data_IF_284905481183
#
_entry.id   IF_284905481183
#
_cell.length_a   1.000
_cell.length_b   1.000
_cell.length_c   1.000
_cell.angle_alpha   90.00
_cell.angle_beta   90.00
_cell.angle_gamma   90.00
#
_symmetry.space_group_name_H-M   'P 1'
#
loop_
_entity.id
_entity.type
_entity.pdbx_description
1 polymer ?
#
# COMPACT_ATOMS: atom_id res chain seq x y z
N UNK A 1 5.93 -18.96 -17.03
CA UNK A 1 5.90 -18.01 -16.76
C UNK A 1 5.48 -17.86 -15.51
N UNK A 2 5.33 -17.74 -14.63
CA UNK A 2 4.04 -17.29 -12.99
C UNK A 2 3.62 -16.48 -13.21
N UNK A 3 3.02 -16.29 -12.46
CA UNK A 3 1.98 -15.00 -13.30
C UNK A 3 1.63 -14.96 -11.40
N UNK A 4 1.44 -13.75 -10.70
CA UNK A 4 1.11 -13.42 -9.45
C UNK A 4 -0.52 -13.31 -10.07
N UNK A 5 -1.38 -13.92 -8.51
CA UNK A 5 -2.80 -13.29 -8.43
C UNK A 5 -2.99 -12.86 -7.17
N UNK A 6 -3.79 -11.83 -7.46
CA UNK A 6 -4.74 -11.18 -6.08
C UNK A 6 -5.56 -11.82 -5.69
N UNK A 7 -5.12 -12.15 -4.37
CA UNK A 7 -5.82 -13.19 -3.71
C UNK A 7 -6.32 -12.33 -2.34
N UNK A 8 -7.83 -12.65 -1.96
CA UNK A 8 -8.10 -12.07 0.01
C UNK A 8 -7.13 -13.49 0.47
N UNK A 9 -6.88 -12.47 1.80
CA UNK A 9 -5.80 -13.66 2.31
C UNK A 9 -6.56 -13.44 3.89
N UNK A 10 -7.27 -14.67 4.17
CA UNK A 10 -7.79 -15.25 5.37
C UNK A 10 -7.21 -15.71 6.85
N UNK A 11 -7.48 -15.19 7.80
CA UNK A 11 -7.28 -16.00 8.83
C UNK A 11 -8.48 -16.43 9.92
N UNK A 12 -8.37 -17.74 10.41
CA UNK A 12 -9.71 -18.25 11.22
C UNK A 12 -11.16 -17.80 10.35
N UNK A 13 -10.81 -18.26 9.31
CA UNK A 13 -11.97 -17.80 8.15
C UNK A 13 -12.32 -16.89 8.15
N UNK A 14 -12.17 -15.73 8.30
CA UNK A 14 -12.03 -13.98 8.10
C UNK A 14 -11.10 -13.55 7.21
N UNK A 15 -11.45 -12.63 6.56
CA UNK A 15 -10.49 -11.48 5.82
C UNK A 15 -9.80 -10.86 6.45
N UNK A 16 -8.40 -10.68 6.36
CA UNK A 16 -7.65 -9.87 7.08
C UNK A 16 -7.08 -8.86 6.21
N UNK A 17 -6.67 -9.06 4.68
CA UNK A 17 -6.04 -8.92 3.74
C UNK A 17 -5.75 -9.27 1.98
N UNK A 18 -5.21 -8.57 1.27
CA UNK A 18 -4.88 -8.82 0.14
C UNK A 18 -3.49 -9.27 -0.28
N UNK A 19 -3.62 -10.20 -0.99
CA UNK A 19 -2.20 -10.25 -1.68
C UNK A 19 -2.30 -9.10 -2.85
N UNK A 20 -1.10 -8.52 -2.81
CA UNK A 20 -1.12 -7.44 -3.92
C UNK A 20 -0.17 -7.15 -4.77
N UNK A 21 0.68 -8.05 -4.33
CA UNK A 21 2.11 -8.12 -5.65
C UNK A 21 2.79 -9.35 -4.44
N UNK A 22 4.05 -9.26 -5.43
CA UNK A 22 5.16 -10.31 -5.11
C UNK A 22 6.19 -9.36 -5.61
N UNK A 23 7.10 -9.33 -4.83
CA UNK A 23 8.61 -8.69 -5.20
C UNK A 23 9.56 -8.67 -4.12
N UNK A 24 10.89 -9.47 -5.31
CA UNK A 24 11.96 -9.63 -4.22
C UNK A 24 11.58 -11.07 -3.33
N UNK A 25 10.85 -12.08 -3.74
CA UNK A 25 10.67 -12.93 -3.34
C UNK A 25 9.66 -12.93 -2.02
N UNK A 26 9.28 -11.53 -1.64
CA UNK A 26 8.38 -11.30 -0.68
C UNK A 26 6.93 -11.29 -1.26
N UNK A 27 5.78 -11.20 -0.43
CA UNK A 27 4.48 -11.87 -1.00
C UNK A 27 3.77 -10.32 -0.02
N UNK A 28 3.38 -9.18 -0.73
CA UNK A 28 3.00 -8.04 0.17
C UNK A 28 1.16 -8.44 0.32
N UNK A 29 0.58 -7.84 1.64
CA UNK A 29 -0.40 -8.54 1.63
C UNK A 29 -1.03 -6.87 2.53
N UNK A 30 -1.90 -6.67 1.62
CA UNK A 30 -2.26 -5.07 1.94
C UNK A 30 -3.21 -5.03 3.12
N UNK A 31 -3.69 -4.43 4.18
CA UNK A 31 -4.60 -4.01 4.88
C UNK A 31 -5.45 -3.82 4.29
N UNK A 32 -7.02 -4.47 4.92
CA UNK A 32 -8.38 -4.19 4.20
C UNK A 32 -9.12 -2.57 4.51
N UNK A 33 -8.20 -1.79 5.13
CA UNK A 33 -8.59 -0.29 5.43
C UNK A 33 -7.57 0.74 5.91
N UNK A 34 -7.68 1.49 5.20
CA UNK A 34 -6.15 2.77 5.71
C UNK A 34 -6.52 2.88 7.14
N UNK A 35 -5.36 3.45 8.06
CA UNK A 35 -5.23 3.94 8.91
C UNK A 35 -6.91 5.04 9.50
N UNK A 36 -6.86 5.20 10.40
CA UNK A 36 -8.17 6.06 10.54
C UNK A 36 -7.98 7.53 10.04
N UNK A 37 -6.54 8.07 10.47
CA UNK A 37 -5.98 9.13 10.42
C UNK A 37 -4.86 9.34 9.59
N UNK A 38 -4.56 10.31 8.48
CA UNK A 38 -4.03 10.41 7.74
C UNK A 38 -2.51 10.86 8.60
N UNK A 39 -1.53 10.82 8.90
CA UNK A 39 -0.36 11.15 9.75
C UNK A 39 0.80 11.55 8.98
N UNK A 40 2.21 11.82 9.47
CA UNK A 40 3.60 12.11 9.04
C UNK A 40 4.14 10.99 8.85
N UNK A 41 5.03 10.85 8.48
CA UNK A 41 6.09 9.57 7.48
C UNK A 41 6.23 9.43 9.13
N UNK A 42 7.23 9.65 9.91
CA UNK A 42 7.72 9.64 11.07
C UNK A 42 6.99 8.42 11.82
N UNK A 43 5.05 8.66 11.53
CA UNK A 43 4.68 8.10 12.30
C UNK A 43 4.14 6.77 11.17
N UNK A 44 3.85 7.26 10.15
CA UNK A 44 3.32 5.95 9.29
C UNK A 44 4.58 4.89 9.41
N UNK A 45 5.84 4.99 9.22
CA UNK A 45 6.36 4.25 9.60
C UNK A 45 6.69 3.09 10.33
N UNK A 46 5.74 3.28 11.46
CA UNK A 46 6.39 2.37 13.13
C UNK A 46 4.98 1.51 12.52
N UNK A 47 3.75 2.15 11.69
CA UNK A 47 2.94 0.49 11.58
C UNK A 47 3.29 -0.49 10.45
N UNK A 48 4.26 0.20 9.49
CA UNK A 48 4.78 -1.23 8.70
C UNK A 48 3.73 -0.92 7.26
N UNK A 49 4.61 -0.55 6.12
CA UNK A 49 3.72 0.41 4.94
C UNK A 49 4.63 -0.08 4.38
N UNK A 50 4.08 0.02 2.60
CA UNK A 50 4.60 -0.75 1.26
C UNK A 50 5.85 0.37 1.27
N UNK A 51 6.97 -0.25 0.78
CA UNK A 51 7.86 0.45 0.21
C UNK A 51 7.71 0.89 -1.11
N UNK A 52 8.95 2.03 -1.63
CA UNK A 52 8.42 2.59 -2.71
C UNK A 52 7.91 1.47 -3.74
N UNK A 53 9.17 0.39 -4.39
CA UNK A 53 9.40 -0.58 -5.35
C UNK A 53 7.73 -1.79 -4.81
N UNK A 54 7.26 -1.96 -3.75
CA UNK A 54 6.18 -2.54 -3.45
C UNK A 54 4.87 -1.86 -4.04
N UNK A 55 4.71 -0.43 -3.52
CA UNK A 55 4.05 0.86 -4.41
C UNK A 55 3.80 0.49 -5.78
N UNK A 56 4.77 0.50 -6.25
CA UNK A 56 5.21 0.27 -8.08
C UNK A 56 4.35 -1.13 -8.21
N UNK A 57 4.77 -1.93 -7.54
CA UNK A 57 4.32 -3.41 -7.70
C UNK A 57 2.93 -3.62 -7.64
N UNK A 58 2.41 -3.08 -6.62
CA UNK A 58 1.01 -2.89 -6.48
C UNK A 58 0.02 -2.23 -7.31
N UNK A 59 0.37 -1.19 -8.03
CA UNK A 59 0.14 -0.20 -8.97
C UNK A 59 0.20 -1.02 -10.01
N UNK A 60 0.67 -2.14 -10.68
CA UNK A 60 0.53 -3.05 -11.45
C UNK A 60 -0.47 -3.47 -11.63
N UNK A 61 -1.16 -4.07 -10.35
CA UNK A 61 -2.31 -4.87 -10.05
C UNK A 61 -3.18 -3.78 -9.45
N UNK A 62 -3.95 -2.85 -9.62
CA UNK A 62 -4.03 -2.04 -9.00
C UNK A 62 -5.69 -2.55 -9.21
N UNK A 63 -6.54 -2.76 -10.55
CA UNK A 63 -8.04 -2.78 -10.22
C UNK A 63 -8.49 -3.98 -9.82
N UNK A 64 -7.51 -5.43 -9.67
CA UNK A 64 -7.72 -6.30 -8.96
C UNK A 64 -7.51 -6.21 -8.01
N UNK A 65 -6.25 -5.58 -7.13
CA UNK A 65 -6.55 -5.13 -5.69
C UNK A 65 -7.55 -4.82 -4.95
N UNK A 66 -8.35 -3.55 -5.37
CA UNK A 66 -9.20 -2.45 -5.33
C UNK A 66 -10.42 -3.34 -5.23
N UNK A 67 -10.64 -4.43 -6.26
CA UNK A 67 -12.06 -5.60 -7.06
C UNK A 67 -11.81 -6.05 -5.07
N UNK A 68 -10.76 -6.59 -4.99
CA UNK A 68 -10.56 -7.85 -3.77
C UNK A 68 -10.54 -7.30 -2.37
N UNK A 69 -10.02 -6.08 -2.53
CA UNK A 69 -10.45 -5.15 -1.24
C UNK A 69 -11.56 -5.32 -0.64
N UNK A 70 -12.63 -4.72 -1.66
CA UNK A 70 -14.36 -4.24 -1.79
C UNK A 70 -14.82 -6.03 -1.40
N UNK A 71 -14.50 -6.70 -2.12
CA UNK A 71 -14.65 -7.66 -1.98
C UNK A 71 -14.73 -9.16 -0.60
N UNK A 72 -13.47 -8.40 0.00
CA UNK A 72 -13.13 -8.88 1.25
C UNK A 72 -13.69 -7.57 2.59
N UNK A 73 -14.68 -6.88 2.18
CA UNK A 73 -15.30 -6.05 3.00
C UNK A 73 -14.39 -4.94 3.26
N UNK A 74 -13.67 -4.92 3.02
CA UNK A 74 -12.50 -3.53 3.38
C UNK A 74 -12.82 -2.53 2.43
N UNK A 75 -11.91 -1.25 2.57
CA UNK A 75 -12.30 -0.05 1.22
C UNK A 75 -11.00 -0.63 0.35
N UNK A 76 -11.09 0.13 -0.97
CA UNK A 76 -10.14 0.43 -2.09
C UNK A 76 -9.57 1.41 -1.69
N UNK A 77 -7.80 1.32 -2.28
CA UNK A 77 -7.42 2.31 -2.01
C UNK A 77 -7.70 3.62 -2.79
N UNK A 78 -7.80 4.86 -2.03
CA UNK A 78 -8.42 5.93 -2.42
C UNK A 78 -7.62 6.91 -3.45
N UNK A 79 -8.07 7.90 -3.88
CA UNK A 79 -7.59 8.36 -5.02
C UNK A 79 -7.05 9.86 -4.17
N UNK A 80 -5.81 9.71 -3.78
CA UNK A 80 -5.16 10.64 -3.17
C UNK A 80 -3.77 9.73 -2.88
N UNK A 81 -2.41 10.73 -1.67
CA UNK A 81 -1.13 10.55 -1.69
C UNK A 81 -1.44 8.86 -0.45
N UNK A 82 -0.50 8.18 -0.61
CA UNK A 82 0.21 6.97 0.46
C UNK A 82 1.46 7.50 1.00
N UNK A 83 1.61 7.18 2.15
CA UNK A 83 2.95 7.29 2.38
C UNK A 83 4.08 6.01 2.28
N UNK A 84 5.44 5.84 1.42
CA UNK A 84 5.87 4.39 1.20
C UNK A 84 6.91 4.73 2.48
N UNK A 85 7.35 3.71 3.01
CA UNK A 85 8.49 3.50 4.11
C UNK A 85 9.69 4.00 3.39
N UNK A 86 10.03 4.71 1.70
CA UNK A 86 11.85 4.49 1.60
C UNK A 86 11.60 5.89 1.34
N UNK A 87 12.88 6.21 1.88
CA UNK A 87 13.33 7.53 2.12
C UNK A 87 13.19 8.19 0.76
N UNK A 88 13.10 9.61 0.12
CA UNK A 88 14.21 9.87 0.05
C UNK A 88 15.42 11.37 0.23
N UNK A 89 15.27 11.18 1.09
CA UNK A 89 16.51 12.05 1.87
C UNK A 89 16.44 12.24 3.48
N UNK A 90 17.19 13.01 3.66
CA UNK A 90 16.97 13.68 5.34
C UNK A 90 15.54 14.27 5.79
N UNK A 91 15.03 15.27 4.81
CA UNK A 91 13.74 15.52 4.99
C UNK A 91 12.48 15.09 4.47
N UNK A 92 12.54 14.27 3.13
CA UNK A 92 12.12 13.90 2.03
C UNK A 92 11.34 12.34 2.37
N UNK A 93 10.20 11.47 1.50
CA UNK A 93 10.27 10.18 1.79
C UNK A 93 9.18 10.04 0.81
N UNK A 94 9.18 8.96 -0.05
CA UNK A 94 8.09 8.79 -1.16
C UNK A 94 6.78 8.60 -0.86
N UNK A 95 6.17 9.67 -1.86
CA UNK A 95 4.48 9.25 -1.53
C UNK A 95 4.21 8.62 -2.65
N UNK A 96 2.51 7.67 -3.24
CA UNK A 96 2.15 7.34 -4.57
C UNK A 96 0.57 7.71 -4.18
N UNK A 97 0.54 8.32 -5.39
CA UNK A 97 -0.76 8.35 -5.86
C UNK A 97 -1.35 7.27 -6.98
N UNK A 98 -1.86 6.19 -6.85
CA UNK A 98 -2.13 4.95 -7.53
C UNK A 98 -2.80 5.73 -8.82
N UNK A 99 -3.71 6.28 -8.10
CA UNK A 99 -4.59 6.72 -9.03
C UNK A 99 -4.27 8.15 -10.09
N UNK A 100 -2.94 8.50 -9.92
CA UNK A 100 -2.54 9.77 -10.69
C UNK A 100 -2.23 9.35 -11.96
N UNK A 101 -2.73 10.10 -12.80
CA UNK A 101 -2.12 10.19 -14.17
C UNK A 101 -0.58 10.63 -14.88
N UNK A 102 -0.06 11.39 -13.93
CA UNK A 102 1.32 12.18 -13.99
C UNK A 102 2.46 11.09 -13.31
N UNK A 103 2.28 10.17 -12.62
CA UNK A 103 3.13 9.11 -12.23
C UNK A 103 3.04 8.35 -11.12
N UNK A 104 3.34 7.54 -10.69
CA UNK A 104 2.97 6.92 -9.56
C UNK A 104 3.41 7.28 -8.11
N UNK A 105 4.64 8.08 -8.18
CA UNK A 105 5.44 8.45 -6.85
C UNK A 105 6.46 9.37 -6.66
N UNK A 106 6.59 10.25 -6.18
CA UNK A 106 7.10 11.65 -5.62
C UNK A 106 7.66 11.38 -4.30
N UNK A 107 8.57 12.58 -4.42
CA UNK A 107 8.93 12.84 -2.92
C UNK A 107 8.29 14.12 -2.22
N UNK A 108 7.86 13.87 -0.73
CA UNK A 108 7.17 14.64 -0.05
C UNK A 108 7.70 15.11 1.08
N UNK A 109 7.47 16.07 1.33
CA UNK A 109 8.04 16.59 3.07
C UNK A 109 7.79 15.55 4.11
N UNK A 110 8.47 14.54 4.94
CA UNK A 110 8.39 14.10 6.16
C UNK A 110 7.07 14.73 7.10
N UNK A 111 7.08 15.52 7.02
CA UNK A 111 6.24 16.53 8.20
C UNK A 111 4.78 16.52 7.74
N UNK A 112 4.34 16.14 6.38
CA UNK A 112 3.06 16.57 5.71
C UNK A 112 2.28 15.34 5.92
N UNK A 113 1.17 15.30 5.96
CA UNK A 113 0.77 13.69 6.70
C UNK A 113 -0.43 13.77 5.22
N UNK A 114 -0.35 12.40 5.38
CA UNK A 114 -1.34 11.73 3.91
C UNK A 114 -1.81 10.26 4.77
N UNK A 115 -2.36 9.30 3.64
CA UNK A 115 -2.94 8.00 4.05
C UNK A 115 -1.94 7.22 4.29
N UNK A 116 -2.33 6.60 4.81
CA UNK A 116 -1.46 5.62 5.72
C UNK A 116 -2.52 3.82 5.34
N UNK A 117 -2.01 2.76 4.14
CA UNK A 117 -2.49 1.53 4.70
C UNK A 117 -1.34 0.51 4.78
N UNK A 118 -1.36 0.24 5.86
CA UNK A 118 -0.81 -0.92 6.55
C UNK A 118 -0.52 -2.27 5.29
N UNK A 119 0.57 -2.94 5.62
CA UNK A 119 1.00 -4.45 5.33
C UNK A 119 1.13 -5.13 6.20
N UNK A 120 1.19 -6.59 6.15
CA UNK A 120 0.69 -7.44 6.82
C UNK A 120 2.68 -8.73 6.53
N UNK A 121 3.20 -9.21 7.69
CA UNK A 121 3.97 -10.80 6.88
C UNK A 121 3.12 -11.82 7.57
N UNK A 122 2.92 -12.75 6.23
CA UNK A 122 2.77 -13.91 6.52
C UNK A 122 3.11 -14.74 6.81
#
# INVERSE_FOLDING_TARGET
MSKFRVMIVKKNGQPVGVRAAAINGRTIVLGLRDEPEQMNWHDAVKIGIPTKEEWMAIAENLAAVNKALVRAGGKPLKNGWYWSSSEFDYEWAWSFNLNSSYGLGIGNHKLSIYYVRPIFCL
#
